data_IF_631539270372
#
_entry.id   IF_631539270372
#
_cell.length_a   1.000
_cell.length_b   1.000
_cell.length_c   1.000
_cell.angle_alpha   90.00
_cell.angle_beta   90.00
_cell.angle_gamma   90.00
#
_symmetry.space_group_name_H-M   'P 1'
#
loop_
_entity.id
_entity.type
_entity.pdbx_description
1 polymer ?
#
# COMPACT_ATOMS: atom_id res chain seq x y z
N UNK A 1 9.37 -11.92 -20.24
CA UNK A 1 9.38 -11.60 -18.81
C UNK A 1 9.62 -13.44 -18.83
N UNK A 2 10.91 -13.40 -17.42
CA UNK A 2 11.31 -14.33 -17.68
C UNK A 2 11.09 -15.28 -15.59
N UNK A 3 10.97 -16.45 -15.57
CA UNK A 3 10.85 -16.42 -14.46
C UNK A 3 12.19 -17.55 -13.93
N UNK A 4 12.66 -17.06 -12.95
CA UNK A 4 13.96 -17.95 -12.26
C UNK A 4 13.33 -18.54 -11.13
N UNK A 5 13.81 -19.67 -10.81
CA UNK A 5 13.67 -20.24 -9.81
C UNK A 5 14.64 -20.22 -8.45
N UNK A 6 14.29 -19.45 -7.59
CA UNK A 6 15.44 -19.61 -6.62
C UNK A 6 15.14 -20.30 -5.56
N UNK A 7 15.86 -21.57 -5.90
CA UNK A 7 15.88 -22.88 -4.99
C UNK A 7 16.43 -22.35 -3.20
N UNK A 8 15.38 -22.40 -2.26
CA UNK A 8 15.84 -22.35 -1.25
C UNK A 8 14.26 -22.90 -0.54
N UNK A 9 14.42 -24.06 -0.19
CA UNK A 9 13.55 -24.87 0.94
C UNK A 9 11.96 -24.54 1.29
N UNK A 10 11.47 -23.53 0.28
CA UNK A 10 10.10 -23.33 -0.09
C UNK A 10 9.79 -22.53 -1.49
N UNK A 11 9.23 -23.38 -1.97
CA UNK A 11 8.96 -23.49 -3.31
C UNK A 11 8.43 -22.19 -4.08
N UNK A 12 8.72 -21.00 -3.70
CA UNK A 12 7.81 -19.73 -4.32
C UNK A 12 8.38 -19.18 -5.56
N UNK A 13 8.20 -19.61 -6.88
CA UNK A 13 8.95 -19.37 -7.78
C UNK A 13 8.50 -17.65 -8.30
N UNK A 14 9.19 -17.04 -8.06
CA UNK A 14 9.17 -15.77 -8.34
C UNK A 14 9.48 -15.20 -9.79
N UNK A 15 8.60 -14.21 -10.52
CA UNK A 15 8.81 -13.41 -11.60
C UNK A 15 9.77 -12.20 -11.43
N UNK A 16 10.89 -12.55 -12.51
CA UNK A 16 11.24 -11.08 -12.30
C UNK A 16 11.27 -10.22 -13.36
N UNK A 17 11.95 -8.93 -13.46
CA UNK A 17 11.82 -7.95 -14.70
C UNK A 17 13.45 -8.34 -15.40
N UNK A 18 13.02 -8.57 -16.63
CA UNK A 18 14.15 -9.14 -17.31
C UNK A 18 16.03 -8.10 -17.24
N UNK A 19 15.37 -7.17 -17.41
CA UNK A 19 16.25 -5.77 -17.51
C UNK A 19 16.91 -5.02 -16.12
N UNK A 20 15.96 -5.49 -15.18
CA UNK A 20 16.47 -4.73 -13.97
C UNK A 20 16.43 -5.83 -12.73
N UNK A 21 16.16 -6.71 -13.16
CA UNK A 21 15.94 -8.05 -11.93
C UNK A 21 15.15 -7.38 -10.72
N UNK A 22 14.27 -6.93 -10.63
CA UNK A 22 12.52 -6.42 -9.70
C UNK A 22 11.38 -7.49 -9.36
N UNK A 23 11.53 -7.93 -8.40
CA UNK A 23 10.51 -8.82 -8.49
C UNK A 23 9.14 -8.49 -8.86
N UNK A 24 8.69 -8.68 -9.50
CA UNK A 24 7.58 -8.26 -10.89
C UNK A 24 5.94 -9.30 -9.54
N UNK A 25 6.28 -10.74 -9.20
CA UNK A 25 5.04 -10.98 -9.06
C UNK A 25 5.47 -12.68 -8.60
N UNK A 26 4.88 -13.44 -7.71
CA UNK A 26 4.89 -14.73 -7.47
C UNK A 26 4.19 -15.84 -7.74
N UNK A 27 4.42 -16.68 -8.26
CA UNK A 27 3.25 -17.99 -8.68
C UNK A 27 2.50 -18.56 -7.82
N UNK A 28 1.11 -18.29 -7.64
CA UNK A 28 0.26 -18.65 -6.83
C UNK A 28 0.05 -20.43 -7.29
N UNK A 29 0.82 -21.02 -5.92
CA UNK A 29 0.34 -22.75 -5.73
C UNK A 29 -0.65 -23.02 -6.46
N UNK A 30 -2.01 -22.33 -6.25
CA UNK A 30 -3.73 -22.29 -6.24
C UNK A 30 -4.09 -22.78 -7.63
N UNK A 31 -3.53 -21.46 -8.35
CA UNK A 31 -4.20 -21.37 -9.73
C UNK A 31 -2.67 -21.94 -10.63
N UNK A 32 -1.61 -21.93 -10.49
CA UNK A 32 -0.64 -22.06 -11.45
C UNK A 32 -0.53 -20.93 -12.25
N UNK A 33 -0.80 -19.73 -11.71
CA UNK A 33 -0.87 -18.33 -12.36
C UNK A 33 0.30 -17.38 -11.56
N UNK A 34 0.34 -16.39 -12.43
CA UNK A 34 1.62 -15.22 -11.56
C UNK A 34 0.69 -14.04 -11.24
N UNK A 35 1.20 -14.39 -9.42
CA UNK A 35 0.47 -12.99 -8.68
C UNK A 35 1.40 -11.70 -9.44
N UNK A 36 0.95 -10.50 -10.06
CA UNK A 36 1.26 -9.75 -10.42
C UNK A 36 1.45 -8.53 -9.51
N UNK A 37 2.83 -7.94 -9.27
CA UNK A 37 2.37 -6.97 -8.07
C UNK A 37 2.20 -5.75 -8.79
N UNK A 38 0.87 -4.77 -8.90
CA UNK A 38 0.74 -3.82 -9.36
C UNK A 38 1.50 -2.59 -9.63
N UNK A 39 2.01 -2.32 -8.06
CA UNK A 39 2.77 -1.05 -8.26
C UNK A 39 4.36 -1.15 -8.89
N UNK A 40 4.37 -1.99 -9.24
CA UNK A 40 5.79 -2.11 -10.00
C UNK A 40 5.31 -1.98 -11.73
N UNK A 41 4.13 -2.24 -12.13
CA UNK A 41 3.67 -2.69 -13.32
C UNK A 41 3.05 -1.05 -14.54
N UNK A 42 3.61 -1.07 -15.68
CA UNK A 42 2.76 -0.07 -16.67
C UNK A 42 2.12 -0.83 -17.58
N UNK A 43 1.02 -0.73 -17.82
CA UNK A 43 0.20 -1.12 -18.70
C UNK A 43 0.23 0.00 -20.23
N UNK A 44 0.45 -0.44 -21.26
CA UNK A 44 0.54 0.21 -22.38
C UNK A 44 -0.04 -0.53 -23.40
N UNK A 45 -0.93 0.66 -24.28
CA UNK A 45 -2.15 0.02 -25.18
C UNK A 45 -2.02 0.43 -26.54
N UNK A 46 -1.61 -0.79 -27.39
CA UNK A 46 -0.89 -0.69 -28.73
C UNK A 46 -1.80 0.03 -29.61
N UNK A 47 -3.03 0.74 -29.06
CA UNK A 47 -4.51 1.05 -29.86
C UNK A 47 -3.99 2.98 -30.13
N UNK A 48 -3.36 3.19 -28.63
CA UNK A 48 -3.59 4.75 -28.40
C UNK A 48 -1.84 5.15 -28.02
N UNK A 49 -1.31 4.43 -28.25
CA UNK A 49 0.32 4.59 -27.67
C UNK A 49 0.23 5.31 -26.11
N UNK A 50 -0.78 5.03 -25.37
CA UNK A 50 -1.13 5.44 -24.05
C UNK A 50 -0.06 4.46 -23.26
N UNK A 51 0.23 4.66 -21.82
CA UNK A 51 1.09 4.12 -21.09
C UNK A 51 0.56 4.61 -20.05
N UNK A 52 -0.13 3.29 -19.24
CA UNK A 52 -0.35 4.19 -17.96
C UNK A 52 0.00 2.89 -16.57
N UNK A 53 0.70 3.78 -15.47
CA UNK A 53 1.46 3.59 -14.51
C UNK A 53 0.57 3.71 -13.54
N UNK A 54 0.62 2.37 -12.34
CA UNK A 54 -0.01 2.55 -11.05
C UNK A 54 0.86 3.27 -10.07
N UNK A 55 0.43 4.59 -10.06
CA UNK A 55 0.87 5.27 -8.76
C UNK A 55 0.79 4.34 -7.48
N UNK A 56 1.76 3.91 -6.81
CA UNK A 56 1.83 3.25 -5.51
C UNK A 56 1.26 3.63 -4.03
N UNK A 57 1.19 5.23 -4.24
CA UNK A 57 0.27 5.39 -3.20
C UNK A 57 -1.14 5.88 -3.84
N UNK A 58 -1.80 5.76 -4.95
CA UNK A 58 -3.11 4.96 -4.91
C UNK A 58 -3.18 3.63 -4.90
N UNK A 59 -2.49 2.82 -5.13
CA UNK A 59 -2.70 1.60 -4.96
C UNK A 59 -2.61 0.79 -3.65
N UNK A 60 -1.63 1.56 -2.69
CA UNK A 60 -1.72 1.02 -1.13
C UNK A 60 -3.24 1.80 -0.78
N UNK A 61 -3.85 2.77 -1.12
CA UNK A 61 -5.16 3.48 -0.64
C UNK A 61 -6.32 2.12 -0.94
N UNK A 62 -6.05 2.06 -2.71
CA UNK A 62 -7.31 1.22 -2.38
C UNK A 62 -6.87 -0.28 -1.73
N UNK A 63 -5.48 -0.60 -1.59
CA UNK A 63 -5.51 -1.67 -0.89
C UNK A 63 -5.85 -1.73 0.73
N UNK A 64 -4.92 -0.72 1.43
CA UNK A 64 -5.90 -0.24 2.86
C UNK A 64 -7.60 -0.39 3.06
N UNK A 65 -7.99 0.00 1.89
CA UNK A 65 -9.73 0.51 1.93
C UNK A 65 -10.56 -0.79 1.72
N UNK A 66 -9.38 -1.85 0.62
CA UNK A 66 -10.05 -2.91 1.10
C UNK A 66 -9.89 -4.22 2.07
N UNK A 67 -8.93 -3.62 2.89
CA UNK A 67 -8.50 -4.52 4.12
C UNK A 67 -9.13 -3.99 5.11
N UNK A 68 -10.02 -2.70 5.29
CA UNK A 68 -10.50 -2.17 6.26
C UNK A 68 -11.84 -2.40 5.76
N UNK A 69 -12.60 -2.77 5.09
CA UNK A 69 -13.98 -3.09 4.40
C UNK A 69 -13.85 -4.66 4.81
N UNK A 70 -12.89 -5.24 4.53
CA UNK A 70 -13.10 -6.58 4.16
C UNK A 70 -12.77 -7.39 5.49
N UNK A 71 -11.77 -7.09 6.70
CA UNK A 71 -11.86 -7.23 8.08
C UNK A 71 -12.54 -6.24 9.31
N UNK A 72 -13.38 -5.28 8.47
CA UNK A 72 -13.81 -4.00 9.70
C UNK A 72 -12.88 -3.68 10.65
N UNK A 73 -11.46 -3.48 10.86
CA UNK A 73 -10.72 -2.58 11.74
C UNK A 73 -10.05 -2.08 10.44
N UNK A 74 -9.11 -0.92 11.42
CA UNK A 74 -8.40 0.20 10.90
C UNK A 74 -7.17 0.40 11.39
N UNK A 75 -6.60 -0.48 12.16
CA UNK A 75 -4.96 -0.80 12.71
C UNK A 75 -4.77 -1.98 11.87
N UNK A 76 -3.29 -1.84 11.66
CA UNK A 76 -2.44 -2.91 10.90
C UNK A 76 -1.36 -2.66 11.45
N UNK A 77 -0.85 -3.88 11.12
CA UNK A 77 0.84 -4.39 11.26
C UNK A 77 1.35 -4.89 10.38
N UNK A 78 2.24 -4.67 9.92
CA UNK A 78 3.32 -5.68 9.00
C UNK A 78 3.90 -6.56 9.74
N UNK A 79 4.14 -7.88 9.28
CA UNK A 79 4.87 -8.90 9.54
C UNK A 79 6.19 -9.24 9.42
N UNK A 80 6.80 -8.03 8.45
CA UNK A 80 8.32 -7.73 9.26
C UNK A 80 8.78 -6.82 9.18
N UNK A 81 7.99 -5.80 8.78
CA UNK A 81 8.98 -4.83 9.32
C UNK A 81 7.91 -3.95 10.72
N UNK A 82 8.75 -3.27 11.37
CA UNK A 82 8.53 -2.71 12.88
C UNK A 82 7.52 -2.03 12.69
N UNK A 83 6.13 -1.83 12.11
CA UNK A 83 5.56 -0.37 11.95
C UNK A 83 4.20 -0.87 11.80
N UNK A 84 3.73 -0.16 12.70
CA UNK A 84 1.57 -0.14 12.98
C UNK A 84 1.26 1.13 12.29
N UNK A 85 0.57 0.95 11.15
CA UNK A 85 -0.36 1.57 10.44
C UNK A 85 -1.83 1.70 11.28
N UNK A 86 -2.72 2.83 11.03
CA UNK A 86 -4.03 3.44 11.22
C UNK A 86 -4.77 4.23 10.35
N UNK A 87 -5.39 3.49 9.62
CA UNK A 87 -6.52 4.25 8.66
C UNK A 87 -7.51 5.19 9.60
N UNK A 88 -7.05 6.17 9.85
CA UNK A 88 -8.11 7.51 10.57
C UNK A 88 -9.05 7.73 9.70
N UNK A 89 -8.70 7.69 8.84
CA UNK A 89 -10.37 8.57 7.61
C UNK A 89 -9.95 8.09 6.25
N UNK A 90 -10.90 7.42 5.81
CA UNK A 90 -10.97 6.72 4.50
C UNK A 90 -11.66 8.03 3.33
N UNK A 91 -11.74 8.87 3.75
CA UNK A 91 -12.65 10.17 3.04
C UNK A 91 -12.31 11.45 3.76
N UNK A 92 -10.99 11.74 2.83
CA UNK A 92 -10.86 13.42 3.33
C UNK A 92 -10.55 14.11 2.59
N UNK A 93 -11.71 15.03 1.81
CA UNK A 93 -11.32 16.04 0.60
C UNK A 93 -10.82 17.31 1.47
N UNK A 94 -9.49 17.48 0.46
CA UNK A 94 -8.57 18.46 0.50
C UNK A 94 -8.21 19.61 -0.56
N UNK A 95 -7.83 20.67 -0.56
CA UNK A 95 -7.45 21.37 -1.40
C UNK A 95 -5.76 21.86 -1.23
N UNK A 96 -5.19 22.35 -2.19
CA UNK A 96 -3.75 22.76 -1.60
C UNK A 96 -3.44 23.80 -2.89
N UNK A 97 -2.45 24.82 -2.58
CA UNK A 97 -2.20 25.83 -3.22
C UNK A 97 -2.22 25.84 -4.94
N UNK A 98 -1.69 24.71 -5.30
CA UNK A 98 -1.59 24.09 -6.49
C UNK A 98 -2.45 23.19 -7.01
N UNK A 99 -3.78 23.04 -6.32
CA UNK A 99 -4.74 23.09 -7.13
C UNK A 99 -6.03 23.36 -6.26
N UNK A 100 -6.57 24.09 -6.81
CA UNK A 100 -7.93 24.71 -6.08
C UNK A 100 -8.85 23.49 -6.08
N UNK A 101 -9.04 22.37 -7.21
CA UNK A 101 -10.03 21.72 -6.75
C UNK A 101 -10.10 20.20 -5.60
N UNK A 102 -11.24 20.51 -4.53
CA UNK A 102 -11.07 19.31 -3.54
C UNK A 102 -10.51 18.38 -4.37
N UNK A 103 -9.47 17.23 -3.35
CA UNK A 103 -9.01 16.35 -3.87
C UNK A 103 -9.91 15.64 -2.96
N UNK A 104 -9.89 14.07 -3.07
CA UNK A 104 -10.29 13.31 -2.02
C UNK A 104 -8.64 12.12 -1.89
N UNK A 105 -8.93 12.15 -0.39
CA UNK A 105 -7.70 10.86 0.01
C UNK A 105 -8.09 10.07 0.68
N UNK A 106 -7.38 9.45 1.51
CA UNK A 106 -7.27 8.92 2.89
C UNK A 106 -6.09 9.25 3.83
N UNK A 107 -6.70 9.83 4.83
CA UNK A 107 -5.78 9.97 6.26
C UNK A 107 -5.54 8.50 7.07
N UNK A 108 -3.89 8.29 6.95
CA UNK A 108 -3.50 7.17 7.44
C UNK A 108 -2.58 7.75 8.54
N UNK A 109 -2.26 7.50 10.15
CA UNK A 109 -1.10 7.26 10.62
C UNK A 109 -0.43 6.31 10.83
N UNK A 110 0.87 6.37 10.58
CA UNK A 110 1.74 5.17 11.08
C UNK A 110 3.03 5.59 12.25
N UNK A 111 3.70 4.67 12.77
CA UNK A 111 4.64 4.54 13.78
C UNK A 111 5.51 3.83 13.73
N UNK A 112 6.99 3.53 14.40
CA UNK A 112 7.49 2.45 14.66
C UNK A 112 6.53 1.59 15.97
N UNK A 113 6.83 0.48 16.05
CA UNK A 113 6.31 -0.60 16.71
C UNK A 113 7.41 -0.10 18.12
N UNK A 114 7.12 -0.50 19.38
CA UNK A 114 8.24 -0.26 20.45
C UNK A 114 8.49 -1.93 20.58
N UNK A 115 10.08 -1.91 20.71
CA UNK A 115 10.88 -3.10 20.68
C UNK A 115 10.93 -4.14 21.93
N UNK A 116 10.43 -5.38 20.56
CA UNK A 116 9.72 -6.78 21.72
C UNK A 116 8.40 -6.84 21.92
N UNK A 117 7.73 -5.87 20.97
CA UNK A 117 6.43 -6.38 21.14
C UNK A 117 6.22 -7.11 19.36
N UNK A 118 5.68 -8.17 19.71
CA UNK A 118 5.47 -8.96 18.25
C UNK A 118 3.91 -8.87 17.93
N UNK A 119 4.20 -9.44 16.31
CA UNK A 119 2.15 -9.07 16.29
C UNK A 119 1.26 -10.26 16.48
N UNK A 120 1.85 -11.18 17.08
CA UNK A 120 0.26 -11.94 17.51
C UNK A 120 0.40 -11.61 18.96
N UNK A 121 1.11 -11.16 20.11
CA UNK A 121 0.69 -10.61 21.59
C UNK A 121 0.05 -9.04 20.97
N UNK A 122 0.34 -8.27 19.77
CA UNK A 122 -0.34 -7.08 19.40
C UNK A 122 -1.74 -7.27 19.21
N UNK A 123 -2.03 -8.87 18.42
CA UNK A 123 -2.89 -9.29 18.27
C UNK A 123 -4.10 -9.72 19.07
N UNK A 124 -3.67 -10.51 19.92
CA UNK A 124 -3.71 -11.29 21.13
C UNK A 124 -4.39 -10.52 22.39
N UNK A 125 -3.80 -9.29 22.12
CA UNK A 125 -4.06 -8.38 22.86
C UNK A 125 -5.23 -7.16 22.83
N UNK A 126 -5.57 -7.34 21.23
CA UNK A 126 -6.15 -6.25 20.63
C UNK A 126 -6.98 -6.87 19.70
N UNK A 127 -8.56 -6.90 19.76
CA UNK A 127 -9.36 -7.60 18.27
C UNK A 127 -8.73 -6.33 17.08
N UNK A 128 -8.72 -5.27 17.62
CA UNK A 128 -9.18 -3.94 16.53
C UNK A 128 -7.75 -4.08 15.50
N UNK A 129 -6.86 -5.07 16.18
CA UNK A 129 -5.60 -5.55 15.15
C UNK A 129 -5.32 -6.24 13.81
N UNK A 130 -5.46 -5.59 12.98
CA UNK A 130 -4.84 -7.11 11.83
C UNK A 130 -3.93 -6.89 10.96
N UNK A 131 -2.92 -7.98 10.56
CA UNK A 131 -1.98 -7.93 10.16
C UNK A 131 -2.33 -7.39 8.66
N UNK A 132 -1.36 -6.87 7.97
CA UNK A 132 -1.87 -6.55 6.42
C UNK A 132 -0.58 -7.61 5.21
N UNK A 133 -1.14 -8.43 4.84
CA UNK A 133 -0.21 -9.25 3.79
C UNK A 133 0.04 -9.14 2.47
N UNK A 134 1.53 -8.24 2.67
CA UNK A 134 1.98 -7.92 1.59
C UNK A 134 3.46 -8.81 1.77
N UNK A 135 4.28 -8.81 0.35
CA UNK A 135 5.27 -9.40 0.31
C UNK A 135 6.23 -8.39 1.21
N UNK A 136 7.47 -8.73 1.50
CA UNK A 136 8.33 -7.73 2.45
C UNK A 136 8.98 -6.54 1.00
N UNK A 137 9.01 -6.65 -0.12
CA UNK A 137 9.25 -5.71 -0.67
C UNK A 137 8.63 -4.50 -0.95
N UNK A 138 7.44 -5.40 -0.84
CA UNK A 138 6.09 -4.52 -1.25
C UNK A 138 5.96 -3.41 0.25
N UNK A 139 5.58 -4.13 1.41
CA UNK A 139 5.79 -3.48 2.89
C UNK A 139 6.46 -2.49 3.18
N UNK A 140 7.93 -2.44 2.23
CA UNK A 140 9.31 -1.50 2.53
C UNK A 140 8.90 -0.58 1.17
N UNK A 141 8.03 -0.62 -0.17
CA UNK A 141 7.57 0.23 -0.83
C UNK A 141 6.51 0.83 0.06
N UNK A 142 5.79 0.18 0.61
CA UNK A 142 4.70 1.26 1.31
C UNK A 142 5.05 2.07 2.42
N UNK A 143 6.17 1.44 3.58
CA UNK A 143 6.35 2.47 4.45
C UNK A 143 7.39 3.88 3.56
N UNK A 144 8.08 3.66 2.43
CA UNK A 144 8.76 4.47 1.60
C UNK A 144 7.50 5.64 0.89
N UNK A 145 6.38 4.98 0.90
CA UNK A 145 5.48 5.83 0.31
C UNK A 145 5.19 6.37 1.50
N UNK A 146 4.74 5.86 2.60
CA UNK A 146 4.27 6.58 4.01
C UNK A 146 5.23 7.90 4.00
N UNK A 147 6.60 7.72 4.03
CA UNK A 147 7.45 8.54 4.56
C UNK A 147 7.26 9.87 3.36
N UNK A 148 7.23 9.43 2.30
CA UNK A 148 7.11 10.75 0.99
C UNK A 148 6.14 11.78 0.99
N UNK A 149 4.65 10.74 1.30
CA UNK A 149 3.52 11.83 1.62
C UNK A 149 3.45 12.21 2.65
N UNK A 150 3.89 11.90 3.53
CA UNK A 150 4.20 12.75 5.30
C UNK A 150 5.40 14.11 4.80
N UNK A 151 6.29 13.88 3.51
CA UNK A 151 7.09 14.97 3.75
C UNK A 151 6.56 15.92 2.61
N UNK A 152 5.51 15.36 2.06
CA UNK A 152 4.48 16.74 1.18
C UNK A 152 3.70 17.79 1.79
N UNK A 153 3.32 17.15 3.71
CA UNK A 153 2.80 18.45 4.42
C UNK A 153 3.59 18.99 5.14
N UNK A 154 3.25 20.44 5.52
CA UNK A 154 3.44 21.08 6.52
C UNK A 154 4.18 20.46 7.22
N UNK A 155 5.16 21.05 8.24
CA UNK A 155 5.64 20.45 9.34
C UNK A 155 4.96 20.49 10.33
N UNK A 156 3.62 21.23 10.78
CA UNK A 156 2.79 21.52 12.11
C UNK A 156 1.59 20.30 11.63
N UNK A 157 1.24 19.72 10.50
CA UNK A 157 0.90 18.30 10.01
C UNK A 157 1.24 17.07 9.87
N UNK A 158 2.47 17.20 9.98
CA UNK A 158 3.05 16.14 10.05
C UNK A 158 3.40 14.72 10.76
N UNK A 159 2.75 15.09 12.14
CA UNK A 159 2.64 14.18 13.06
C UNK A 159 1.34 14.85 13.82
N UNK A 160 0.51 13.54 14.49
CA UNK A 160 -0.51 13.90 15.66
C UNK A 160 -0.48 12.95 16.37
N UNK A 161 -0.43 13.56 17.88
CA UNK A 161 -0.61 12.12 18.90
C UNK A 161 0.93 11.38 19.15
N UNK A 162 1.71 11.52 18.51
CA UNK A 162 3.04 10.44 18.43
C UNK A 162 2.96 9.67 17.31
N UNK A 163 2.03 10.25 16.20
CA UNK A 163 2.09 9.14 15.34
C UNK A 163 2.68 10.10 14.14
N UNK A 164 3.38 9.54 13.35
CA UNK A 164 3.15 10.05 11.99
C UNK A 164 1.92 10.51 11.30
N UNK A 165 1.92 11.53 9.55
CA UNK A 165 0.84 11.38 9.11
C UNK A 165 0.81 11.42 7.78
N UNK A 166 0.24 10.25 6.51
CA UNK A 166 0.44 10.44 5.32
C UNK A 166 -1.12 10.65 5.19
N UNK A 167 -1.17 11.48 3.72
CA UNK A 167 -2.53 11.85 3.04
C UNK A 167 -2.00 10.91 1.81
N UNK A 168 -2.28 9.78 1.53
CA UNK A 168 -2.86 8.75 0.59
C UNK A 168 -3.85 9.13 -0.91
N UNK A 169 -3.41 9.68 -1.86
CA UNK A 169 -4.49 9.68 -2.94
C UNK A 169 -5.40 8.59 -2.99
N UNK A 170 -6.92 9.10 -3.21
CA UNK A 170 -7.56 7.84 -3.41
C UNK A 170 -8.35 8.10 -4.50
N UNK A 171 -8.60 6.68 -5.66
CA UNK A 171 -9.44 6.64 -6.36
C UNK A 171 -10.73 6.93 -6.55
N UNK A 172 -11.34 7.88 -6.87
CA UNK A 172 -12.75 7.87 -7.21
C UNK A 172 -12.90 7.38 -8.74
N UNK A 173 -13.75 6.54 -9.32
CA UNK A 173 -14.22 6.50 -9.98
C UNK A 173 -15.23 7.59 -10.29
N UNK A 174 -14.61 8.65 -11.21
CA UNK A 174 -16.14 9.45 -11.57
C UNK A 174 -17.13 8.92 -12.15
N UNK A 175 -18.33 8.20 -11.01
CA UNK A 175 -19.43 7.79 -10.69
C UNK A 175 -20.04 8.97 -10.93
N UNK A 176 -20.81 9.14 -12.20
CA UNK A 176 -22.27 9.46 -12.29
C UNK A 176 -22.57 10.23 -11.72
N UNK A 177 -22.67 11.69 -11.64
CA UNK A 177 -23.72 12.57 -11.22
C UNK A 177 -24.65 12.36 -12.44
N UNK A 178 -25.77 11.60 -11.17
CA UNK A 178 -26.89 11.39 -12.07
C UNK A 178 -27.63 12.46 -11.14
N UNK A 179 -27.85 13.78 -12.33
CA UNK A 179 -29.28 14.58 -12.19
C UNK A 179 -30.44 13.99 -11.95
#
# INVERSE_FOLDING_TARGET
MQCRSLENNDSIYQAHCKDCDTILGYRDPQTEGIRLQKPYLALSSQRDSTTRSHDAAHWFSCYLNQATETQGVRKFVFPTLPHEIWVFSTNLAYSSLECSEPKQAMKVLFKAREEGQDVETLRAGNLLIETLTLSPSLEELFYQVLQQENAKLPESLQSLMGWQVAVLPVLYSSGSTKA
#
